data_IF_893760304677
#
_entry.id   IF_893760304677
#
_cell.length_a   1.000
_cell.length_b   1.000
_cell.length_c   1.000
_cell.angle_alpha   90.00
_cell.angle_beta   90.00
_cell.angle_gamma   90.00
#
_symmetry.space_group_name_H-M   'P 1'
#
loop_
_entity.id
_entity.type
_entity.pdbx_description
1 polymer ?
#
# COMPACT_ATOMS: atom_id res chain seq x y z
N UNK A 1 18.42 -4.24 -44.59
CA UNK A 1 18.32 -2.95 -43.32
C UNK A 1 17.11 -3.54 -42.74
N UNK A 2 16.31 -4.85 -42.00
CA UNK A 2 15.30 -5.06 -41.53
C UNK A 2 15.40 -5.66 -40.24
N UNK A 3 16.45 -5.61 -39.49
CA UNK A 3 16.61 -6.40 -38.54
C UNK A 3 16.97 -5.30 -37.24
N UNK A 4 16.42 -4.00 -37.42
CA UNK A 4 16.55 -2.94 -36.69
C UNK A 4 15.35 -2.84 -35.70
N UNK A 5 14.11 -2.97 -35.86
CA UNK A 5 13.03 -2.71 -35.32
C UNK A 5 12.39 -4.09 -34.22
N UNK A 6 12.86 -5.11 -34.50
CA UNK A 6 12.35 -6.02 -33.81
C UNK A 6 12.94 -6.16 -32.43
N UNK A 7 14.13 -6.04 -32.70
CA UNK A 7 15.09 -6.25 -31.28
C UNK A 7 14.80 -5.20 -30.72
N UNK A 8 14.20 -3.29 -31.31
CA UNK A 8 13.68 -2.71 -30.47
C UNK A 8 11.98 -2.77 -29.59
N UNK A 9 11.34 -3.31 -30.44
CA UNK A 9 10.05 -4.03 -29.64
C UNK A 9 10.59 -5.30 -28.46
N UNK A 10 11.60 -6.34 -29.10
CA UNK A 10 11.44 -7.18 -28.10
C UNK A 10 12.60 -6.37 -26.56
N UNK A 11 13.17 -5.49 -26.87
CA UNK A 11 14.08 -5.01 -25.93
C UNK A 11 12.96 -3.85 -25.36
N UNK A 12 12.00 -3.06 -25.69
CA UNK A 12 10.82 -2.22 -25.03
C UNK A 12 10.03 -3.43 -24.08
N UNK A 13 9.73 -4.34 -24.59
CA UNK A 13 8.99 -5.16 -23.84
C UNK A 13 9.33 -6.02 -22.17
N UNK A 14 10.29 -6.14 -22.51
CA UNK A 14 11.63 -6.30 -21.23
C UNK A 14 11.89 -5.36 -20.41
N UNK A 15 11.83 -3.90 -20.85
CA UNK A 15 11.84 -2.77 -19.95
C UNK A 15 10.23 -2.59 -19.80
N UNK A 16 9.44 -2.11 -19.66
CA UNK A 16 8.19 -2.66 -19.86
C UNK A 16 7.82 -3.01 -18.28
N UNK A 17 8.02 -4.62 -18.49
CA UNK A 17 7.66 -5.44 -17.12
C UNK A 17 8.74 -4.88 -16.15
N UNK A 18 10.03 -4.67 -16.33
CA UNK A 18 10.86 -4.16 -15.23
C UNK A 18 10.22 -2.74 -15.03
N UNK A 19 9.80 -1.95 -15.71
CA UNK A 19 9.34 -0.65 -15.28
C UNK A 19 8.01 -0.77 -13.98
N UNK A 20 7.03 -1.83 -14.72
CA UNK A 20 5.74 -2.05 -13.80
C UNK A 20 6.07 -2.68 -12.55
N UNK A 21 6.98 -3.62 -12.74
CA UNK A 21 7.65 -4.41 -11.59
C UNK A 21 7.75 -3.62 -9.99
N UNK A 22 8.99 -2.39 -10.90
CA UNK A 22 9.52 -1.06 -10.25
C UNK A 22 8.67 -0.46 -9.55
N UNK A 23 7.98 0.08 -10.24
CA UNK A 23 6.69 0.51 -9.80
C UNK A 23 5.58 0.38 -8.83
N UNK A 24 5.29 -1.23 -8.96
CA UNK A 24 4.36 -1.86 -8.13
C UNK A 24 5.80 -1.64 -6.63
N UNK A 25 6.53 -2.03 -6.59
CA UNK A 25 7.54 -2.09 -5.59
C UNK A 25 7.61 -1.10 -4.77
N UNK A 26 8.25 0.24 -5.80
CA UNK A 26 8.25 1.82 -4.81
C UNK A 26 6.43 1.68 -4.22
N UNK A 27 5.52 1.66 -5.11
CA UNK A 27 3.99 1.94 -4.62
C UNK A 27 3.86 0.92 -3.23
N UNK A 28 4.28 -0.04 -3.30
CA UNK A 28 3.81 -0.90 -1.56
C UNK A 28 5.09 -0.68 -0.58
N UNK A 29 6.17 -0.20 -1.22
CA UNK A 29 7.78 -0.26 -0.02
C UNK A 29 7.15 1.09 0.74
N UNK A 30 7.07 2.17 -0.44
CA UNK A 30 6.83 3.63 0.20
C UNK A 30 5.84 3.74 1.24
N UNK A 31 4.62 3.48 1.71
CA UNK A 31 3.71 3.34 2.97
C UNK A 31 4.34 2.53 3.42
N UNK A 32 4.38 1.34 3.46
CA UNK A 32 4.82 0.99 4.76
C UNK A 32 6.08 1.37 4.88
N UNK A 33 6.72 1.95 4.44
CA UNK A 33 8.06 2.72 5.31
C UNK A 33 7.84 3.54 5.81
N UNK A 34 7.23 4.55 5.49
CA UNK A 34 6.67 5.68 6.04
C UNK A 34 5.72 5.30 7.36
N UNK A 35 5.03 4.29 7.12
CA UNK A 35 4.45 4.11 8.75
C UNK A 35 5.20 3.28 9.96
N UNK A 36 6.27 3.03 9.70
CA UNK A 36 7.70 3.16 10.21
C UNK A 36 7.85 4.55 10.77
N UNK A 37 7.93 5.22 9.74
CA UNK A 37 8.04 7.01 10.44
C UNK A 37 7.12 7.69 11.07
N UNK A 38 6.12 7.30 11.37
CA UNK A 38 4.81 7.74 11.43
C UNK A 38 4.54 7.10 12.90
N UNK A 39 4.09 8.06 13.79
CA UNK A 39 3.34 7.84 14.68
C UNK A 39 2.18 8.28 14.89
N UNK A 40 0.68 7.38 15.89
CA UNK A 40 -0.49 8.08 15.94
C UNK A 40 -1.12 7.78 17.18
N UNK A 41 -1.80 8.61 17.66
CA UNK A 41 -2.87 8.64 18.77
C UNK A 41 -4.15 8.41 18.45
N UNK A 42 -4.28 7.49 17.40
CA UNK A 42 -5.88 7.02 16.89
C UNK A 42 -6.44 8.38 16.59
N UNK A 43 -6.14 9.85 16.79
CA UNK A 43 -7.04 11.02 16.28
C UNK A 43 -6.29 11.47 15.50
N UNK A 44 -4.94 12.06 15.58
CA UNK A 44 -3.89 12.75 14.46
C UNK A 44 -2.72 11.31 14.81
N UNK A 45 -1.88 11.79 13.44
CA UNK A 45 -0.44 11.34 13.28
C UNK A 45 0.65 12.19 12.85
N UNK A 46 1.64 11.95 13.79
CA UNK A 46 3.00 12.66 13.48
C UNK A 46 4.06 12.28 13.17
N UNK A 47 5.02 12.97 12.49
CA UNK A 47 6.08 12.11 12.34
C UNK A 47 7.21 12.04 13.46
N UNK A 48 7.58 11.33 13.51
CA UNK A 48 9.27 10.28 14.20
C UNK A 48 10.22 10.70 13.42
N UNK A 49 11.00 12.01 13.63
CA UNK A 49 12.56 12.46 13.28
C UNK A 49 13.11 12.60 14.34
N UNK A 50 14.60 11.55 14.12
CA UNK A 50 15.65 11.83 15.17
C UNK A 50 15.60 11.59 16.48
N UNK A 51 14.33 11.13 17.02
CA UNK A 51 13.70 11.64 18.75
C UNK A 51 13.17 12.60 18.98
N UNK A 52 12.83 13.44 18.18
CA UNK A 52 11.62 14.68 17.90
C UNK A 52 10.44 14.38 17.60
N UNK A 53 9.46 14.43 18.07
CA UNK A 53 7.96 14.21 18.12
C UNK A 53 7.37 15.54 17.46
N UNK A 54 7.95 15.83 15.78
CA UNK A 54 7.12 16.94 15.59
C UNK A 54 5.21 16.55 15.40
N UNK A 55 4.76 17.53 16.68
CA UNK A 55 3.58 16.97 16.84
C UNK A 55 2.68 18.32 15.64
N UNK A 56 3.29 17.93 14.49
CA UNK A 56 2.31 18.53 13.47
C UNK A 56 1.37 17.41 12.81
N UNK A 57 1.23 17.08 13.90
CA UNK A 57 -0.28 16.11 14.35
C UNK A 57 -1.41 16.61 12.72
N UNK A 58 -1.13 16.27 11.77
CA UNK A 58 -2.33 16.86 10.61
C UNK A 58 -3.70 16.23 11.34
N UNK A 59 -4.88 16.76 11.61
CA UNK A 59 -5.87 16.32 12.46
C UNK A 59 -6.85 15.75 10.80
N UNK A 60 -7.54 14.38 10.69
CA UNK A 60 -8.25 14.59 9.74
C UNK A 60 -9.17 16.06 9.58
N UNK A 61 -8.81 16.45 8.44
CA UNK A 61 -9.85 17.93 8.24
C UNK A 61 -11.05 17.56 7.68
N UNK A 62 -11.56 16.23 7.04
CA UNK A 62 -12.29 15.02 6.34
C UNK A 62 -13.06 15.15 8.00
N UNK A 63 -12.87 14.45 9.08
CA UNK A 63 -13.46 14.50 10.37
C UNK A 63 -13.84 15.38 10.82
N UNK A 64 -12.80 16.30 11.09
CA UNK A 64 -13.26 17.66 11.70
C UNK A 64 -14.52 18.08 10.98
N UNK A 65 -14.44 18.36 9.63
CA UNK A 65 -15.44 18.91 8.75
C UNK A 65 -16.88 18.26 8.37
N UNK A 66 -16.82 16.75 8.44
CA UNK A 66 -18.08 16.00 8.56
C UNK A 66 -18.69 15.01 9.55
N UNK A 67 -17.38 15.01 10.93
CA UNK A 67 -17.96 13.85 11.63
C UNK A 67 -17.56 12.85 11.64
N UNK A 68 -17.21 12.30 10.09
CA UNK A 68 -17.34 10.90 9.61
C UNK A 68 -16.24 10.77 9.55
N UNK A 69 -15.53 9.23 9.65
CA UNK A 69 -14.13 8.88 9.44
C UNK A 69 -13.41 8.75 7.96
N UNK A 70 -12.81 9.42 7.64
CA UNK A 70 -12.38 9.18 6.12
C UNK A 70 -11.44 7.81 5.97
N UNK A 71 -11.71 6.91 5.20
CA UNK A 71 -11.09 5.89 5.10
C UNK A 71 -9.98 5.84 4.46
N UNK A 72 -9.36 7.14 4.01
CA UNK A 72 -7.98 6.90 3.69
C UNK A 72 -6.54 7.57 4.60
N UNK A 73 -7.19 8.18 5.65
CA UNK A 73 -6.47 8.32 7.21
C UNK A 73 -6.67 7.58 8.01
N UNK A 74 -7.94 6.77 8.32
CA UNK A 74 -8.22 5.46 8.69
C UNK A 74 -7.38 4.02 8.43
N UNK A 75 -7.08 4.27 7.08
CA UNK A 75 -5.85 3.49 6.30
C UNK A 75 -4.69 3.71 6.55
N UNK A 76 -4.26 5.09 6.88
CA UNK A 76 -2.92 5.23 7.27
C UNK A 76 -2.50 5.19 9.05
N UNK A 77 -3.65 5.13 9.59
CA UNK A 77 -3.59 4.82 11.03
C UNK A 77 -3.60 3.37 11.15
N UNK A 78 -4.09 2.57 10.64
CA UNK A 78 -3.74 0.90 10.63
C UNK A 78 -2.78 0.18 9.81
N UNK A 79 -1.91 1.25 9.08
CA UNK A 79 -0.68 1.11 8.38
C UNK A 79 0.41 1.12 9.75
N UNK A 80 0.19 2.54 10.27
CA UNK A 80 1.04 2.90 11.70
C UNK A 80 1.07 1.92 12.79
N UNK A 81 -0.13 1.68 13.29
CA UNK A 81 -0.68 0.55 13.78
C UNK A 81 0.24 -0.93 13.72
N UNK A 82 -0.34 -1.61 12.52
CA UNK A 82 0.30 -2.51 11.85
C UNK A 82 2.04 -2.74 12.22
N UNK A 83 2.43 -1.41 11.98
CA UNK A 83 4.03 -1.23 12.06
C UNK A 83 4.72 -0.98 13.55
N UNK A 84 3.63 -0.59 14.52
CA UNK A 84 3.83 -0.39 15.81
C UNK A 84 3.05 -2.09 16.07
N UNK A 85 2.86 -2.85 15.70
CA UNK A 85 2.89 -4.41 15.92
C UNK A 85 1.49 -4.43 16.93
N UNK A 86 0.51 -3.84 16.64
CA UNK A 86 -0.49 -3.72 17.33
C UNK A 86 -1.47 -3.85 16.66
N UNK A 87 -1.65 -5.69 15.84
CA UNK A 87 -2.99 -5.43 15.52
C UNK A 87 -4.21 -5.20 15.79
N UNK A 88 -4.58 -5.55 17.13
CA UNK A 88 -5.75 -5.06 17.43
C UNK A 88 -6.47 -3.52 17.31
N UNK A 89 -5.65 -2.59 17.40
CA UNK A 89 -5.68 -1.02 17.24
C UNK A 89 -5.77 -0.94 15.56
N UNK A 90 -4.93 -1.53 14.88
CA UNK A 90 -4.96 -1.29 13.12
C UNK A 90 -6.35 -2.36 12.69
N UNK A 91 -6.93 -3.38 13.39
CA UNK A 91 -8.60 -4.01 13.34
C UNK A 91 -9.25 -2.86 13.22
N UNK A 92 -9.42 -2.18 14.68
CA UNK A 92 -10.59 -1.37 15.11
C UNK A 92 -10.06 -0.38 14.40
N UNK A 93 -9.14 0.33 13.80
CA UNK A 93 -9.09 1.68 12.96
C UNK A 93 -9.79 1.27 11.76
N UNK A 94 -9.09 0.78 11.03
CA UNK A 94 -9.74 0.08 9.50
C UNK A 94 -9.18 -1.61 8.97
N UNK A 95 -10.04 -2.20 8.90
CA UNK A 95 -9.78 -3.92 8.33
C UNK A 95 -9.22 -3.82 7.09
N UNK A 96 -9.83 -3.25 6.18
CA UNK A 96 -9.07 -3.25 4.95
C UNK A 96 -8.07 -2.72 4.89
N UNK A 97 -7.38 -1.41 5.83
CA UNK A 97 -5.63 -1.30 6.11
C UNK A 97 -5.52 -2.31 6.57
N UNK A 98 -5.38 -2.91 7.38
CA UNK A 98 -4.63 -4.35 7.88
C UNK A 98 -4.45 -5.28 6.71
N UNK A 99 -5.18 -5.57 5.68
CA UNK A 99 -5.55 -6.61 4.61
C UNK A 99 -4.41 -6.42 3.34
N UNK A 100 -4.18 -4.35 3.12
CA UNK A 100 -3.49 -4.04 2.03
C UNK A 100 -2.12 -4.31 2.65
N UNK A 101 -1.79 -4.32 4.18
CA UNK A 101 -0.34 -3.95 4.77
C UNK A 101 0.04 -5.31 4.74
N UNK A 102 -0.66 -6.32 4.51
CA UNK A 102 -0.05 -7.78 4.80
C UNK A 102 -0.09 -7.55 3.51
N UNK A 103 -0.70 -7.74 1.90
CA UNK A 103 -0.55 -7.69 0.76
C UNK A 103 0.61 -6.93 0.45
N UNK A 104 1.46 -6.05 0.73
CA UNK A 104 2.14 -4.61 0.01
C UNK A 104 3.25 -5.32 1.12
N UNK A 105 3.46 -6.45 2.54
CA UNK A 105 4.99 -6.98 2.83
C UNK A 105 4.93 -7.76 2.29
N UNK A 106 3.73 -9.25 1.22
CA UNK A 106 3.92 -10.08 0.78
C UNK A 106 4.32 -9.84 -0.51
N UNK A 107 4.24 -8.66 -1.35
CA UNK A 107 4.27 -8.20 -3.05
C UNK A 107 5.88 -8.01 -2.76
N UNK A 108 6.31 -6.88 -1.52
CA UNK A 108 7.91 -6.38 -1.72
C UNK A 108 8.80 -7.74 -1.82
N UNK A 109 8.70 -8.94 -1.24
CA UNK A 109 9.98 -9.50 -1.49
C UNK A 109 9.21 -10.16 -2.75
N UNK A 110 8.47 -10.39 -2.93
CA UNK A 110 8.14 -11.41 -4.21
C UNK A 110 8.64 -10.83 -5.19
N UNK A 111 8.23 -9.36 -5.50
CA UNK A 111 8.53 -8.17 -6.74
C UNK A 111 10.35 -8.03 -6.65
N UNK A 112 10.63 -8.27 -5.43
CA UNK A 112 12.14 -7.97 -5.14
C UNK A 112 13.16 -9.32 -5.68
N UNK A 113 12.68 -10.42 -5.53
CA UNK A 113 12.63 -12.11 -5.96
C UNK A 113 12.65 -11.97 -7.69
N UNK A 114 11.63 -11.26 -8.08
CA UNK A 114 11.44 -11.61 -9.48
C UNK A 114 12.13 -10.38 -10.42
N UNK A 115 12.85 -9.42 -9.40
CA UNK A 115 14.00 -8.46 -10.18
C UNK A 115 15.17 -9.00 -10.47
N UNK A 116 15.73 -10.00 -9.46
CA UNK A 116 16.76 -10.88 -9.49
C UNK A 116 16.87 -12.24 -9.85
N UNK A 117 15.81 -12.75 -10.05
CA UNK A 117 15.07 -13.91 -10.35
C UNK A 117 14.56 -13.89 -11.60
N UNK A 118 15.32 -13.81 -13.04
CA UNK A 118 14.08 -13.80 -14.14
C UNK A 118 13.11 -15.07 -14.74
N UNK A 119 13.22 -15.90 -13.75
CA UNK A 119 12.04 -17.11 -13.90
C UNK A 119 11.05 -17.87 -13.07
N UNK A 120 9.66 -16.78 -12.69
CA UNK A 120 8.71 -17.84 -12.09
C UNK A 120 7.79 -17.87 -13.23
N UNK A 121 7.20 -18.86 -13.66
CA UNK A 121 6.15 -19.08 -14.45
C UNK A 121 4.79 -18.85 -14.47
N UNK A 122 4.70 -18.29 -12.70
CA UNK A 122 3.17 -17.96 -11.76
C UNK A 122 3.16 -16.75 -12.03
N UNK A 123 3.65 -15.85 -12.34
CA UNK A 123 3.90 -14.46 -12.41
C UNK A 123 2.53 -13.85 -12.67
N UNK A 124 1.56 -14.60 -14.14
CA UNK A 124 0.46 -13.85 -14.17
C UNK A 124 -1.11 -14.35 -13.13
N UNK A 125 -0.62 -15.56 -13.05
CA UNK A 125 -1.64 -15.65 -11.54
C UNK A 125 -1.42 -15.21 -10.48
N UNK A 126 -0.36 -14.56 -9.59
CA UNK A 126 -0.04 -14.05 -8.67
C UNK A 126 -0.35 -12.41 -8.84
N UNK A 127 -0.07 -11.87 -9.80
CA UNK A 127 -0.61 -11.02 -10.59
C UNK A 127 -2.55 -10.78 -10.53
N UNK A 128 -2.80 -11.54 -11.31
CA UNK A 128 -4.19 -11.64 -11.37
C UNK A 128 -4.91 -11.45 -10.04
N UNK A 129 -4.36 -12.62 -9.01
CA UNK A 129 -4.97 -12.87 -7.90
C UNK A 129 -4.67 -11.24 -6.72
N UNK A 130 -3.62 -10.68 -6.98
CA UNK A 130 -3.13 -9.52 -6.40
C UNK A 130 -4.38 -8.64 -7.13
N UNK A 131 -4.49 -8.23 -8.28
CA UNK A 131 -5.68 -7.42 -8.59
C UNK A 131 -7.09 -7.67 -7.97
N UNK A 132 -7.82 -8.90 -8.22
CA UNK A 132 -8.76 -9.60 -7.39
C UNK A 132 -8.98 -9.25 -5.94
N UNK A 133 -7.79 -9.05 -5.37
CA UNK A 133 -7.32 -8.97 -3.81
C UNK A 133 -7.84 -7.66 -3.61
N UNK A 134 -6.91 -6.82 -4.35
CA UNK A 134 -7.63 -5.24 -4.38
C UNK A 134 -8.57 -4.89 -4.54
N UNK A 135 -9.30 -5.42 -5.72
CA UNK A 135 -10.80 -5.02 -5.63
C UNK A 135 -11.56 -5.47 -4.43
N UNK A 136 -11.19 -6.47 -3.78
CA UNK A 136 -11.95 -6.65 -2.66
C UNK A 136 -11.93 -5.73 -1.51
N UNK A 137 -9.96 -5.35 -1.26
CA UNK A 137 -10.08 -4.29 -0.19
C UNK A 137 -10.71 -2.96 -0.75
N UNK A 138 -11.07 -2.88 -1.92
CA UNK A 138 -11.63 -1.40 -2.39
C UNK A 138 -13.41 -1.67 -1.60
N UNK A 139 -13.97 -2.58 -2.11
CA UNK A 139 -14.84 -2.69 -1.72
C UNK A 139 -15.08 -2.96 -0.03
N UNK A 140 -14.83 -3.36 0.20
CA UNK A 140 -14.67 -3.71 2.24
C UNK A 140 -14.25 -2.57 2.43
N UNK A 141 -13.53 -1.48 1.89
CA UNK A 141 -13.32 -0.32 2.31
C UNK A 141 -14.80 0.80 2.11
N UNK A 142 -15.12 0.60 0.94
CA UNK A 142 -16.42 1.64 0.33
C UNK A 142 -17.44 0.97 1.47
N UNK A 143 -17.35 -0.04 1.36
CA UNK A 143 -18.66 -0.60 2.17
C UNK A 143 -18.25 0.03 3.87
N UNK A 144 -17.43 0.08 4.24
CA UNK A 144 -17.24 0.39 5.90
C UNK A 144 -17.43 1.81 5.41
N UNK A 145 -17.17 2.65 4.68
CA UNK A 145 -17.55 4.39 4.56
C UNK A 145 -18.90 4.34 4.53
N UNK A 146 -20.05 3.53 3.40
CA UNK A 146 -20.87 3.80 2.90
C UNK A 146 -21.88 3.19 4.50
N UNK A 147 -21.50 2.24 5.26
CA UNK A 147 -21.99 1.40 6.18
C UNK A 147 -21.65 2.99 8.07
N UNK A 148 -20.92 4.06 7.51
CA UNK A 148 -20.87 5.17 8.47
C UNK A 148 -22.13 6.00 8.27
N UNK A 149 -22.77 6.01 7.42
CA UNK A 149 -24.22 7.44 6.78
C UNK A 149 -25.06 6.41 7.03
N UNK A 150 -25.50 5.32 7.50
CA UNK A 150 -26.46 4.19 8.33
C UNK A 150 -26.44 4.08 9.79
#
# INVERSE_FOLDING_TARGET
>A
MAQTGAKRYFKNFSNEDFILHLSILLLCFFPVVLSFLMVTNGKATAFKLGGYFFKIGLPCIFKAATGYNCPACGMTRSFIYMSDLNISAAWAMNRAGVLLYLFCLLQIPYRFMLIFNRKIPFQRIVTAFGIVFLIVVCFVTVGQFVFQFF
#
